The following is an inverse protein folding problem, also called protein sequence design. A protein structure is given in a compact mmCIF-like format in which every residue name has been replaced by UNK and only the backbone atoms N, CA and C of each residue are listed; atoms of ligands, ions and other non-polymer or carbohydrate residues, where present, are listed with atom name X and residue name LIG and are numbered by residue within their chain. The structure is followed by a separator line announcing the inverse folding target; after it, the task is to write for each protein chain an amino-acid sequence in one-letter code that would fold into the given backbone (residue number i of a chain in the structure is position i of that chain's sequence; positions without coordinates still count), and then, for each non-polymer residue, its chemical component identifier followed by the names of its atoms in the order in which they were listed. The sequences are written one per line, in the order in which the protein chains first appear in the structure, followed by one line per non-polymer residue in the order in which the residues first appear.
data_IF_522970307556
#
_entry.id   IF_522970307556
#
_cell.length_a   1.000
_cell.length_b   1.000
_cell.length_c   1.000
_cell.angle_alpha   90.00
_cell.angle_beta   90.00
_cell.angle_gamma   90.00
#
_symmetry.space_group_name_H-M   'P 1'
#
loop_
_entity.id
_entity.type
_entity.pdbx_description
1 polymer ?
#
# COMPACT_ATOMS: atom_id res chain seq x y z
N UNK A 1 -6.78 19.32 -0.24
CA UNK A 1 -6.17 19.23 -1.82
C UNK A 1 -6.41 20.14 -2.86
N UNK A 2 -7.24 21.03 -2.77
CA UNK A 2 -7.63 22.32 -3.95
C UNK A 2 -6.56 23.12 -3.49
N UNK A 3 -6.36 23.67 -1.95
CA UNK A 3 -5.29 24.16 -1.93
C UNK A 3 -3.58 24.09 -2.13
N UNK A 4 -3.46 23.14 -2.43
CA UNK A 4 -1.82 22.20 -3.33
C UNK A 4 -1.65 23.23 -5.05
N UNK A 5 -0.85 24.24 -4.40
CA UNK A 5 -0.56 25.15 -6.14
C UNK A 5 -0.84 23.86 -7.09
N UNK A 6 -1.28 24.56 -8.57
CA UNK A 6 -1.46 24.18 -9.32
C UNK A 6 -2.28 22.14 -8.99
N UNK A 7 -2.77 22.08 -8.09
CA UNK A 7 -4.35 21.11 -8.28
C UNK A 7 -5.57 21.64 -8.86
N UNK A 8 -6.12 20.65 -9.64
CA UNK A 8 -7.43 21.11 -10.14
C UNK A 8 -8.50 19.64 -10.16
N UNK A 9 -9.99 20.39 -9.93
CA UNK A 9 -11.21 19.47 -9.40
C UNK A 9 -11.71 19.22 -10.89
N UNK A 10 -11.54 17.92 -11.30
CA UNK A 10 -11.61 17.06 -12.46
C UNK A 10 -12.95 16.64 -12.25
N UNK A 11 -13.94 16.13 -11.38
CA UNK A 11 -15.06 15.94 -10.97
C UNK A 11 -15.48 15.49 -9.66
N UNK A 12 -16.82 16.37 -8.99
CA UNK A 12 -17.35 15.69 -7.96
C UNK A 12 -16.81 16.72 -6.88
N UNK A 13 -16.67 16.10 -5.71
CA UNK A 13 -16.32 17.40 -4.48
C UNK A 13 -17.14 17.90 -3.29
N UNK A 14 -18.52 17.79 -4.06
CA UNK A 14 -19.90 18.18 -3.49
C UNK A 14 -20.54 17.00 -2.72
N UNK A 15 -21.02 17.11 -1.42
CA UNK A 15 -21.85 16.50 -0.66
C UNK A 15 -22.98 15.57 -1.31
N UNK A 16 -23.06 14.47 -1.47
CA UNK A 16 -24.32 13.23 -2.30
C UNK A 16 -25.64 13.39 -1.82
N UNK A 17 -26.76 13.93 -2.71
CA UNK A 17 -27.77 14.37 -2.63
C UNK A 17 -28.82 13.21 -2.80
N UNK A 18 -30.11 13.39 -2.11
CA UNK A 18 -31.20 12.54 -2.60
C UNK A 18 -30.48 11.17 -2.57
N UNK A 19 -29.92 10.55 -0.98
CA UNK A 19 -29.41 9.30 -0.82
C UNK A 19 -30.07 8.97 0.30
N UNK A 20 -30.26 7.20 1.05
CA UNK A 20 -30.38 6.68 2.21
C UNK A 20 -29.72 6.35 3.14
N UNK A 21 -28.23 6.79 2.83
CA UNK A 21 -27.26 6.81 3.54
C UNK A 21 -27.68 7.80 5.06
N UNK A 22 -27.40 6.89 6.28
CA UNK A 22 -27.70 7.91 7.31
C UNK A 22 -26.68 8.94 7.40
N UNK A 23 -27.22 10.31 8.24
CA UNK A 23 -26.76 11.30 8.15
C UNK A 23 -25.45 11.43 9.04
N UNK A 24 -25.50 10.37 9.90
CA UNK A 24 -24.07 10.18 10.92
C UNK A 24 -22.82 9.90 9.99
N UNK A 25 -23.16 9.17 9.02
CA UNK A 25 -21.96 8.99 7.55
C UNK A 25 -21.94 10.16 6.75
N UNK A 26 -20.77 10.59 6.58
CA UNK A 26 -20.19 11.15 4.90
C UNK A 26 -20.94 10.69 4.08
N UNK A 27 -21.33 11.05 3.20
CA UNK A 27 -21.65 11.08 1.73
C UNK A 27 -21.47 12.07 0.89
N UNK A 28 -20.07 11.55 -0.23
CA UNK A 28 -20.04 12.47 -1.30
C UNK A 28 -19.78 11.52 -2.39
N UNK A 29 -19.95 12.54 -3.43
CA UNK A 29 -19.51 12.17 -4.88
C UNK A 29 -18.74 11.42 -5.33
N UNK A 30 -18.14 10.22 -6.63
CA UNK A 30 -17.24 10.51 -6.76
C UNK A 30 -16.25 11.13 -7.35
N UNK A 31 -14.85 11.61 -6.86
CA UNK A 31 -14.30 12.70 -6.60
C UNK A 31 -12.67 12.88 -7.28
N UNK A 32 -12.32 13.06 -8.12
CA UNK A 32 -11.11 13.19 -8.69
C UNK A 32 -10.44 14.51 -8.74
N UNK A 33 -8.93 14.38 -8.46
CA UNK A 33 -8.03 16.01 -8.48
C UNK A 33 -7.07 15.58 -9.13
N UNK A 34 -6.90 16.49 -10.17
CA UNK A 34 -5.48 16.34 -10.65
C UNK A 34 -4.12 17.14 -9.65
N UNK A 35 -2.91 16.73 -9.62
CA UNK A 35 -2.14 17.29 -9.08
C UNK A 35 -0.88 17.28 -9.76
N UNK A 36 0.26 17.98 -9.39
CA UNK A 36 1.49 18.20 -9.89
C UNK A 36 2.40 16.86 -9.06
N UNK A 37 3.36 16.14 -10.52
CA UNK A 37 3.74 14.81 -9.51
C UNK A 37 5.12 15.82 -8.63
N UNK A 38 4.84 16.88 -8.70
CA UNK A 38 6.17 17.79 -8.20
C UNK A 38 5.78 17.61 -6.44
N UNK A 39 4.40 17.99 -6.65
CA UNK A 39 3.28 18.33 -5.24
C UNK A 39 3.48 16.95 -4.20
N UNK A 40 3.06 15.80 -5.11
CA UNK A 40 3.14 14.33 -4.22
C UNK A 40 4.89 13.82 -4.01
N UNK A 41 5.93 14.61 -4.60
CA UNK A 41 6.95 14.25 -4.35
C UNK A 41 7.58 15.05 -3.18
N UNK A 42 6.99 16.18 -3.06
CA UNK A 42 7.12 16.96 -2.61
C UNK A 42 6.66 17.58 -0.87
N UNK A 43 6.90 18.57 -0.39
CA UNK A 43 6.16 18.79 0.68
C UNK A 43 4.52 18.53 1.46
N UNK A 44 3.67 17.93 0.24
CA UNK A 44 2.04 17.72 0.59
C UNK A 44 2.07 16.23 0.05
N UNK A 45 3.69 15.41 0.42
CA UNK A 45 3.28 14.14 0.19
C UNK A 45 2.71 13.42 1.41
N UNK A 46 2.64 13.39 2.77
CA UNK A 46 1.48 13.35 3.70
C UNK A 46 0.28 13.18 3.28
N UNK A 47 -0.40 14.76 3.08
CA UNK A 47 -1.47 15.06 2.78
C UNK A 47 -1.72 14.23 1.47
N UNK A 48 -1.07 14.23 0.21
CA UNK A 48 -1.87 13.73 -1.12
C UNK A 48 -1.59 12.20 -1.01
N UNK A 49 -0.88 11.17 -0.11
CA UNK A 49 -0.82 9.57 -0.31
C UNK A 49 -1.59 9.23 0.86
N UNK A 50 -1.98 9.83 1.90
CA UNK A 50 -2.95 9.37 3.16
C UNK A 50 -4.06 8.56 2.27
N UNK A 51 -4.41 7.55 2.57
CA UNK A 51 -5.72 6.71 2.11
C UNK A 51 -6.93 7.34 2.79
N UNK A 52 -7.91 7.56 1.97
CA UNK A 52 -8.76 7.95 2.04
C UNK A 52 -10.08 6.95 1.85
N UNK A 53 -11.12 6.01 2.45
CA UNK A 53 -11.85 5.23 2.78
C UNK A 53 -13.46 5.98 1.97
N UNK A 54 -12.78 6.16 0.69
CA UNK A 54 -13.98 6.98 0.13
C UNK A 54 -13.98 6.71 -1.31
N UNK A 55 -14.73 7.26 -2.20
CA UNK A 55 -15.25 7.46 -3.33
C UNK A 55 -14.53 8.70 -4.07
N UNK A 56 -12.92 9.18 -3.54
CA UNK A 56 -11.88 9.67 -3.67
C UNK A 56 -10.68 9.30 -4.63
N UNK A 57 -10.08 10.19 -5.54
CA UNK A 57 -8.47 9.51 -6.08
C UNK A 57 -7.47 10.88 -6.45
N UNK A 58 -6.66 10.61 -6.51
CA UNK A 58 -5.41 11.75 -6.79
C UNK A 58 -5.08 11.23 -8.10
N UNK A 59 -4.95 11.96 -9.02
CA UNK A 59 -4.56 11.63 -10.50
C UNK A 59 -3.66 12.43 -10.89
N UNK A 60 -2.26 12.51 -10.91
CA UNK A 60 -0.91 12.81 -11.88
C UNK A 60 -0.99 12.19 -13.08
N UNK A 61 -0.33 13.64 -13.83
CA UNK A 61 0.58 13.13 -15.50
C UNK A 61 1.95 12.90 -14.71
N UNK A 62 2.32 12.65 -15.92
CA UNK A 62 4.00 12.05 -16.19
C UNK A 62 4.77 12.31 -17.43
N UNK A 63 5.93 12.01 -17.56
CA UNK A 63 6.48 12.20 -18.85
C UNK A 63 7.70 11.10 -18.29
N UNK A 64 8.09 10.61 -19.67
CA UNK A 64 9.46 9.82 -19.77
C UNK A 64 10.27 9.84 -18.61
N UNK A 65 10.87 11.00 -18.45
CA UNK A 65 11.57 11.34 -17.69
C UNK A 65 11.65 11.72 -16.39
N UNK A 66 10.00 11.66 -15.90
CA UNK A 66 9.86 11.87 -14.79
C UNK A 66 9.66 10.06 -13.67
N UNK A 67 9.77 9.15 -14.48
CA UNK A 67 9.39 7.53 -14.01
C UNK A 67 10.67 7.18 -12.99
N UNK A 68 11.75 7.76 -13.03
CA UNK A 68 12.53 7.64 -11.84
C UNK A 68 11.96 8.15 -10.29
N UNK A 69 11.68 8.98 -10.59
CA UNK A 69 11.20 10.68 -9.83
C UNK A 69 9.48 9.42 -9.33
N UNK A 70 8.59 9.16 -10.15
CA UNK A 70 7.13 8.26 -9.55
C UNK A 70 8.06 7.32 -8.91
N UNK A 71 8.78 6.27 -8.96
CA UNK A 71 8.63 5.17 -8.72
C UNK A 71 9.33 5.53 -7.05
N UNK A 72 10.50 6.48 -7.40
CA UNK A 72 10.61 6.99 -5.45
C UNK A 72 9.67 7.10 -4.85
N UNK A 73 8.59 8.11 -5.97
CA UNK A 73 6.77 8.41 -4.50
C UNK A 73 6.55 7.02 -4.24
N UNK A 74 6.16 6.37 -5.53
CA UNK A 74 5.64 5.03 -5.25
C UNK A 74 6.31 4.36 -4.07
N UNK A 75 7.65 4.08 -3.73
CA UNK A 75 8.66 3.65 -2.69
C UNK A 75 8.03 4.13 -1.51
N UNK A 76 7.86 4.99 -0.97
CA UNK A 76 7.61 5.67 -0.04
C UNK A 76 6.37 6.04 0.79
N UNK A 77 5.21 5.50 -0.71
CA UNK A 77 3.91 5.31 -0.15
C UNK A 77 4.06 3.74 0.96
N UNK A 78 3.50 3.83 1.81
CA UNK A 78 2.71 2.69 2.55
C UNK A 78 2.19 1.85 2.51
N UNK A 79 1.73 0.73 2.84
CA UNK A 79 0.96 -0.61 2.86
C UNK A 79 1.07 -1.13 1.70
N UNK A 80 1.19 -0.97 0.61
CA UNK A 80 2.31 -1.76 -0.82
C UNK A 80 1.25 -2.87 -1.02
N UNK A 81 -0.24 -2.71 -1.05
CA UNK A 81 -1.36 -3.85 -1.11
C UNK A 81 -1.48 -3.97 -2.62
N UNK A 82 -2.03 -3.45 -3.20
CA UNK A 82 -2.49 -3.62 -4.75
C UNK A 82 -1.46 -2.41 -5.62
N UNK A 83 -1.41 -2.93 -6.64
CA UNK A 83 -0.88 -1.94 -7.83
C UNK A 83 -1.59 -2.56 -9.31
N UNK A 84 -1.79 -1.72 -10.34
CA UNK A 84 -2.07 -2.10 -11.77
C UNK A 84 -1.01 -1.29 -12.55
N UNK A 85 -0.79 -2.04 -13.30
CA UNK A 85 0.74 -1.36 -14.70
C UNK A 85 -0.64 -1.90 -15.81
N UNK A 86 -1.06 -0.78 -16.16
CA UNK A 86 -1.78 -0.81 -17.87
C UNK A 86 -0.75 -0.08 -18.68
N UNK A 87 -0.39 -1.13 -19.82
CA UNK A 87 0.62 -0.96 -20.60
C UNK A 87 0.65 -2.63 -21.44
N UNK A 88 0.70 -2.34 -23.25
CA UNK A 88 0.93 -3.03 -23.93
C UNK A 88 2.16 -3.31 -24.19
N UNK A 89 3.12 -2.05 -23.66
CA UNK A 89 4.70 -2.31 -23.48
C UNK A 89 5.37 -3.18 -23.06
N UNK A 90 5.86 -4.21 -22.57
CA UNK A 90 6.91 -5.30 -22.24
C UNK A 90 8.07 -4.52 -21.12
N UNK A 91 8.37 -3.81 -22.10
CA UNK A 91 9.98 -3.14 -22.02
C UNK A 91 9.03 -2.19 -20.22
N UNK A 92 8.28 -1.38 -20.52
CA UNK A 92 7.44 -0.29 -19.46
C UNK A 92 7.22 -1.08 -18.20
N UNK A 93 6.57 -2.54 -18.66
CA UNK A 93 5.73 -3.19 -17.78
C UNK A 93 6.70 -3.46 -16.41
N UNK A 94 7.66 -4.34 -17.53
CA UNK A 94 8.93 -4.83 -16.64
C UNK A 94 9.44 -3.93 -15.87
N UNK A 95 9.84 -3.10 -16.33
CA UNK A 95 10.62 -1.36 -15.40
C UNK A 95 9.36 -1.39 -14.16
N UNK A 96 7.93 -1.35 -14.47
CA UNK A 96 7.52 -0.76 -12.87
C UNK A 96 7.61 -2.04 -12.12
N UNK A 97 7.53 -3.29 -12.51
CA UNK A 97 7.28 -4.47 -12.25
C UNK A 97 8.34 -4.82 -11.16
N UNK A 98 9.85 -4.86 -11.82
CA UNK A 98 11.26 -4.82 -11.27
C UNK A 98 11.28 -3.69 -10.31
N UNK A 99 10.44 -2.71 -9.95
CA UNK A 99 10.73 -1.10 -9.00
C UNK A 99 9.39 -1.25 -8.33
N UNK A 100 8.69 -1.78 -8.05
CA UNK A 100 7.91 -1.79 -7.13
C UNK A 100 7.65 -2.90 -6.26
N UNK A 101 6.99 -3.01 -5.11
CA UNK A 101 7.08 -4.15 -4.10
C UNK A 101 5.57 -4.15 -3.19
N UNK A 102 4.51 -4.12 -4.49
CA UNK A 102 3.07 -4.35 -4.27
C UNK A 102 2.89 -6.04 -3.81
N UNK A 103 2.34 -6.74 -3.19
CA UNK A 103 1.80 -7.70 -2.61
C UNK A 103 0.90 -8.51 -3.70
N UNK A 104 0.18 -7.63 -4.29
CA UNK A 104 -0.19 -8.21 -5.83
C UNK A 104 -0.80 -6.95 -6.90
N UNK A 105 0.24 -7.34 -8.20
CA UNK A 105 0.31 -6.19 -9.07
C UNK A 105 -0.34 -7.07 -10.07
N UNK A 106 -1.45 -6.19 -10.57
CA UNK A 106 -2.38 -6.56 -11.86
C UNK A 106 -1.68 -6.13 -13.11
N UNK A 107 -1.05 -6.73 -14.22
CA UNK A 107 -0.43 -5.79 -15.62
C UNK A 107 -1.13 -6.43 -16.61
N UNK A 108 -0.89 -5.36 -17.68
CA UNK A 108 -1.69 -5.58 -19.01
C UNK A 108 -2.81 -4.71 -19.14
N UNK A 109 -3.50 -4.52 -20.80
CA UNK A 109 -4.05 -3.40 -20.59
C UNK A 109 -5.55 -3.85 -20.46
N UNK A 110 -5.95 -4.75 -19.51
CA UNK A 110 -7.12 -4.65 -18.65
C UNK A 110 -6.73 -4.54 -17.20
N UNK A 111 -5.77 -4.75 -16.76
CA UNK A 111 -5.19 -4.43 -15.51
C UNK A 111 -5.87 -3.26 -14.63
N UNK A 112 -6.27 -3.63 -13.66
CA UNK A 112 -7.27 -3.16 -12.53
C UNK A 112 -6.82 -3.87 -10.85
N UNK A 113 -7.05 -2.51 -10.57
CA UNK A 113 -7.05 -3.33 -9.00
C UNK A 113 -8.59 -3.71 -8.60
N UNK A 114 -8.49 -4.52 -8.20
CA UNK A 114 -10.17 -4.86 -7.71
C UNK A 114 -10.35 -4.48 -6.13
N UNK A 115 -10.63 -5.02 -5.51
CA UNK A 115 -11.18 -5.70 -3.84
C UNK A 115 -10.58 -6.98 -3.97
N UNK A 116 -9.98 -7.37 -2.47
CA UNK A 116 -9.21 -8.46 -2.09
C UNK A 116 -9.87 -9.81 -2.39
N UNK A 117 -9.52 -10.21 -3.86
CA UNK A 117 -10.18 -11.45 -4.20
C UNK A 117 -9.43 -12.42 -2.78
N UNK A 118 -10.40 -13.23 -2.23
CA UNK A 118 -9.64 -14.57 -1.03
C UNK A 118 -8.62 -15.17 -1.56
N UNK A 119 -8.15 -15.20 -2.71
CA UNK A 119 -6.81 -15.80 -3.05
C UNK A 119 -5.53 -15.54 -3.51
N UNK A 120 -5.88 -14.17 -3.50
CA UNK A 120 -4.89 -12.92 -3.78
C UNK A 120 -4.10 -13.17 -2.51
N UNK A 121 -2.41 -12.62 -2.49
CA UNK A 121 -2.25 -11.92 -1.70
C UNK A 121 -1.57 -10.57 -1.64
N UNK A 122 -2.14 -9.60 -0.60
CA UNK A 122 -1.75 -8.41 -0.41
C UNK A 122 -0.68 -8.31 1.27
N UNK A 123 0.04 -7.85 0.36
CA UNK A 123 1.26 -7.15 1.07
C UNK A 123 2.72 -7.81 0.86
N UNK A 124 3.65 -7.09 1.01
CA UNK A 124 4.97 -8.22 -0.01
C UNK A 124 5.73 -8.90 1.58
N UNK A 125 5.73 -9.71 1.16
CA UNK A 125 6.53 -10.91 2.19
C UNK A 125 7.07 -10.38 2.47
N UNK A 126 7.87 -10.57 4.15
CA UNK A 126 9.02 -9.60 4.62
C UNK A 126 9.14 -8.47 4.90
N UNK A 127 8.22 -7.48 4.17
CA UNK A 127 8.35 -6.28 4.23
C UNK A 127 7.20 -5.73 5.52
N UNK A 128 8.02 -5.14 6.67
CA UNK A 128 6.99 -4.87 7.62
C UNK A 128 6.18 -3.63 7.02
N UNK A 129 6.10 -3.18 6.35
CA UNK A 129 5.06 -1.94 5.38
C UNK A 129 3.90 -2.85 5.11
N UNK A 130 3.93 -4.27 5.03
CA UNK A 130 2.70 -5.30 4.22
C UNK A 130 1.76 -5.18 5.50
N UNK A 131 0.08 -5.05 4.50
CA UNK A 131 -0.95 -5.53 5.45
C UNK A 131 -1.63 -6.74 5.72
N UNK A 132 -0.49 -7.99 5.08
CA UNK A 132 -0.94 -9.31 5.48
C UNK A 132 -2.39 -10.00 4.98
N UNK A 133 -3.08 -9.89 3.95
CA UNK A 133 -4.12 -9.90 3.94
C UNK A 133 -4.52 -10.78 2.87
N UNK A 134 -5.96 -11.28 2.59
CA UNK A 134 -6.56 -12.17 0.98
C UNK A 134 -5.85 -13.68 1.16
N UNK A 135 -4.69 -14.06 1.64
CA UNK A 135 -4.81 -16.29 1.96
C UNK A 135 -4.07 -15.52 3.17
N UNK A 136 -4.30 -17.48 3.40
CA UNK A 136 -4.04 -17.87 5.04
C UNK A 136 -2.47 -17.39 5.24
N UNK A 137 -1.53 -17.80 4.43
CA UNK A 137 -0.38 -17.79 4.76
C UNK A 137 0.01 -16.28 4.83
N UNK A 138 -0.53 -15.23 3.99
CA UNK A 138 -0.25 -13.68 4.38
C UNK A 138 -0.54 -13.05 5.70
N UNK A 139 -1.80 -13.70 5.77
CA UNK A 139 -1.83 -13.56 7.51
C UNK A 139 -1.29 -14.11 8.72
N UNK A 140 -0.53 -15.47 8.25
CA UNK A 140 -0.06 -16.15 9.56
C UNK A 140 1.98 -15.17 9.01
N UNK A 141 2.24 -15.17 8.07
CA UNK A 141 3.16 -14.73 7.79
C UNK A 141 3.77 -12.85 8.46
N UNK A 142 2.08 -11.94 8.50
CA UNK A 142 2.22 -11.03 8.92
C UNK A 142 1.74 -10.53 10.18
N UNK A 143 0.95 -11.10 10.49
CA UNK A 143 0.17 -10.98 12.05
C UNK A 143 0.64 -11.98 12.89
N UNK A 144 1.60 -12.97 12.40
CA UNK A 144 1.97 -14.10 13.87
C UNK A 144 3.81 -13.63 13.61
N UNK A 145 3.95 -14.07 14.74
CA UNK A 145 5.88 -14.09 15.22
C UNK A 145 6.12 -15.74 15.56
N UNK A 146 7.43 -15.91 15.38
CA UNK A 146 7.66 -17.65 15.65
C UNK A 146 8.23 -16.68 17.02
N UNK A 147 7.84 -18.07 18.06
CA UNK A 147 8.11 -18.30 18.97
C UNK A 147 8.54 -19.50 19.73
N UNK A 148 9.80 -19.22 20.16
CA UNK A 148 10.11 -20.85 20.80
C UNK A 148 10.37 -20.98 22.17
N UNK A 149 9.66 -22.15 22.77
CA UNK A 149 10.17 -22.23 24.21
C UNK A 149 10.51 -23.32 24.49
N UNK A 150 11.86 -23.20 25.21
CA UNK A 150 12.70 -24.62 25.35
C UNK A 150 12.40 -24.46 27.19
N UNK A 151 11.90 -25.66 26.91
CA UNK A 151 11.69 -25.95 28.96
C UNK A 151 12.37 -27.03 29.15
N UNK A 152 13.09 -26.62 29.92
CA UNK A 152 14.05 -27.86 30.91
C UNK A 152 13.25 -27.96 32.41
N UNK A 153 13.48 -29.65 32.48
CA UNK A 153 12.02 -29.89 33.32
C UNK A 153 13.29 -30.80 34.29
N UNK A 154 14.23 -30.73 33.86
CA UNK A 154 15.16 -31.47 34.97
C UNK A 154 16.03 -31.07 35.96
N UNK A 155 15.82 -32.29 36.99
CA UNK A 155 16.30 -31.16 38.22
C UNK A 155 17.85 -31.08 38.25
N UNK A 156 18.65 -29.92 38.60
CA UNK A 156 19.90 -29.87 38.61
C UNK A 156 20.83 -30.81 39.58
N UNK A 157 21.47 -31.42 39.04
CA UNK A 157 22.18 -31.95 40.08
C UNK A 157 23.14 -32.03 40.76
N UNK A 158 23.48 -32.25 42.52
CA UNK A 158 23.55 -32.11 43.47
C UNK A 158 25.01 -30.99 43.09
N UNK A 159 25.56 -31.51 42.73
CA UNK A 159 27.02 -31.22 42.26
C UNK A 159 27.16 -30.13 40.95
N UNK A 160 26.04 -29.66 40.32
CA UNK A 160 26.57 -28.52 39.25
C UNK A 160 26.65 -27.40 39.76
N UNK A 161 27.93 -27.59 38.92
CA UNK A 161 28.16 -25.65 39.27
C UNK A 161 27.75 -24.46 37.90
N UNK A 162 28.11 -23.74 37.72
CA UNK A 162 27.88 -22.78 36.93
C UNK A 162 29.37 -22.54 36.21
N UNK A 163 29.27 -22.80 34.65
CA UNK A 163 30.45 -22.75 33.96
C UNK A 163 31.55 -21.40 34.48
N UNK A 164 32.66 -21.34 34.40
CA UNK A 164 33.24 -20.56 33.85
C UNK A 164 33.62 -19.68 32.92
N UNK A 165 33.34 -18.50 33.17
CA UNK A 165 33.67 -17.84 31.31
C UNK A 165 34.98 -17.68 31.02
N UNK A 166 34.95 -18.41 29.78
CA UNK A 166 36.21 -18.06 28.80
C UNK A 166 36.62 -16.75 28.71
#
# INVERSE_FOLDING_TARGET
VLDVPGSELLFGGSPLSNHSIPTRYGAYEPTAIRVPLAAVGGEHFELLTTELFGPFQIICTYGDDDIDGLLSILERISRHLTAAVVSADPVFQNRILASTVNGTTYCGMRARTTGAPQNHWFGPAGDPRAAGIGTPEAIITTWSGHREIIMDQGALPDDWQVPALK
#
